data_IF_514868961746
#
_entry.id   IF_514868961746
#
_cell.length_a   1.000
_cell.length_b   1.000
_cell.length_c   1.000
_cell.angle_alpha   90.00
_cell.angle_beta   90.00
_cell.angle_gamma   90.00
#
_symmetry.space_group_name_H-M   'P 1'
#
loop_
_entity.id
_entity.type
_entity.pdbx_description
1 polymer ?
#
# COMPACT_ATOMS: atom_id res chain seq x y z
N UNK A 1 -32.99 33.25 48.36
CA UNK A 1 -31.83 34.85 48.38
C UNK A 1 -31.29 33.63 47.30
N UNK A 2 -31.48 33.66 45.75
CA UNK A 2 -31.64 33.23 44.52
C UNK A 2 -29.79 33.38 44.37
N UNK A 3 -28.92 31.84 43.90
CA UNK A 3 -28.67 31.66 42.51
C UNK A 3 -28.53 30.89 41.42
N UNK A 4 -29.02 30.12 40.72
CA UNK A 4 -29.03 29.39 39.76
C UNK A 4 -28.16 29.85 38.61
N UNK A 5 -27.19 29.60 38.35
CA UNK A 5 -25.76 30.06 37.91
C UNK A 5 -24.20 29.52 38.28
N UNK A 6 -23.61 28.27 37.78
CA UNK A 6 -23.52 28.29 36.52
C UNK A 6 -23.18 26.30 36.33
N UNK A 7 -24.79 25.52 35.64
CA UNK A 7 -24.74 24.72 35.27
C UNK A 7 -23.77 24.21 33.81
N UNK A 8 -22.68 25.10 33.79
CA UNK A 8 -21.51 24.93 32.65
C UNK A 8 -20.56 25.17 32.42
N UNK A 9 -19.48 24.59 31.94
CA UNK A 9 -18.06 24.25 31.76
C UNK A 9 -17.19 23.40 32.95
N UNK A 10 -16.99 22.11 32.67
CA UNK A 10 -16.66 21.90 30.87
C UNK A 10 -16.31 20.00 31.19
N UNK A 11 -17.61 19.19 31.02
CA UNK A 11 -17.48 18.60 29.68
C UNK A 11 -15.93 18.10 28.97
N UNK A 12 -14.95 17.61 30.07
CA UNK A 12 -13.77 17.09 29.44
C UNK A 12 -14.12 16.13 29.08
N UNK A 13 -14.58 16.05 27.95
CA UNK A 13 -14.25 15.26 26.94
C UNK A 13 -13.02 14.57 26.37
N UNK A 14 -12.39 13.69 27.21
CA UNK A 14 -11.25 13.57 26.90
C UNK A 14 -11.34 12.56 25.65
N UNK A 15 -10.97 13.04 24.23
CA UNK A 15 -11.22 12.19 23.16
C UNK A 15 -9.95 12.37 22.98
N UNK A 16 -9.93 10.69 23.20
CA UNK A 16 -8.75 9.32 22.50
C UNK A 16 -8.82 10.06 20.95
N UNK A 17 -7.63 10.77 20.39
CA UNK A 17 -7.69 10.61 18.42
C UNK A 17 -7.54 9.37 18.49
N UNK A 18 -8.29 8.41 18.13
CA UNK A 18 -7.40 7.29 17.77
C UNK A 18 -7.57 7.09 16.28
N UNK A 19 -6.25 6.84 16.35
CA UNK A 19 -6.46 6.55 14.54
C UNK A 19 -6.31 5.18 14.15
N UNK A 20 -7.40 5.44 13.13
CA UNK A 20 -7.94 4.20 12.57
C UNK A 20 -7.43 4.10 11.29
N UNK A 21 -7.02 2.84 11.20
CA UNK A 21 -6.34 2.66 9.99
C UNK A 21 -7.48 1.89 9.05
N UNK A 22 -7.47 1.99 8.04
CA UNK A 22 -8.49 1.38 7.11
C UNK A 22 -7.72 0.53 5.81
N UNK A 23 -8.18 -0.36 5.65
CA UNK A 23 -7.49 -1.15 4.50
C UNK A 23 -8.40 -0.82 3.33
N UNK A 24 -7.30 -0.67 2.31
CA UNK A 24 -8.14 -0.73 0.66
C UNK A 24 -7.72 -1.57 -0.04
N UNK A 25 -8.34 -2.75 -0.62
CA UNK A 25 -8.91 -4.00 -0.79
C UNK A 25 -8.49 -3.00 -2.51
N UNK A 26 -7.36 -3.72 -3.39
CA UNK A 26 -7.49 -2.86 -4.99
C UNK A 26 -7.02 -4.40 -5.67
N UNK A 27 -7.65 -4.91 -6.69
CA UNK A 27 -8.02 -5.75 -7.64
C UNK A 27 -8.98 -6.70 -7.35
N UNK A 28 -9.55 -7.56 -8.31
CA UNK A 28 -10.93 -8.59 -7.73
C UNK A 28 -10.34 -10.00 -7.54
N UNK A 29 -8.82 -10.24 -7.47
CA UNK A 29 -8.07 -11.69 -7.39
C UNK A 29 -8.42 -12.56 -8.05
N UNK A 30 -9.22 -12.17 -9.55
CA UNK A 30 -9.24 -13.05 -11.15
C UNK A 30 -8.22 -13.09 -11.72
N UNK A 31 -7.49 -12.06 -11.82
CA UNK A 31 -5.95 -12.02 -12.58
C UNK A 31 -5.15 -12.33 -11.98
N UNK A 32 -4.36 -13.91 -12.33
CA UNK A 32 -2.88 -14.52 -11.70
C UNK A 32 -1.50 -13.92 -12.59
N UNK A 33 -1.19 -13.12 -12.50
CA UNK A 33 0.06 -12.31 -13.14
C UNK A 33 1.14 -12.29 -12.25
N UNK A 34 2.18 -12.14 -13.07
CA UNK A 34 3.73 -12.21 -12.33
C UNK A 34 3.46 -11.13 -11.71
N UNK A 35 3.10 -10.46 -10.82
CA UNK A 35 3.28 -9.05 -10.31
C UNK A 35 2.56 -9.58 -8.54
N UNK A 36 3.82 -9.10 -7.59
CA UNK A 36 4.42 -8.24 -7.89
C UNK A 36 5.98 -8.12 -7.86
N UNK A 37 6.01 -9.51 -8.04
CA UNK A 37 7.29 -10.12 -7.84
C UNK A 37 7.41 -11.67 -9.22
N UNK A 38 8.55 -10.95 -10.23
CA UNK A 38 8.58 -11.87 -10.77
C UNK A 38 9.78 -12.88 -10.68
N UNK A 39 9.75 -14.70 -10.52
CA UNK A 39 10.55 -15.21 -9.87
C UNK A 39 11.39 -16.28 -11.23
N UNK A 40 11.28 -15.87 -12.54
CA UNK A 40 11.82 -16.72 -13.81
C UNK A 40 13.10 -16.35 -13.66
N UNK A 41 13.48 -15.26 -13.16
CA UNK A 41 14.73 -14.35 -13.60
C UNK A 41 16.10 -14.20 -12.34
N UNK A 42 17.38 -13.53 -12.34
CA UNK A 42 17.80 -13.22 -11.44
C UNK A 42 17.46 -12.09 -10.59
N UNK A 43 16.88 -11.14 -11.12
CA UNK A 43 16.52 -10.01 -11.30
C UNK A 43 15.68 -9.46 -12.06
N UNK A 44 14.23 -8.74 -11.28
CA UNK A 44 12.95 -8.42 -12.34
C UNK A 44 12.99 -6.93 -11.65
N UNK A 45 12.26 -6.20 -12.57
CA UNK A 45 12.22 -4.59 -12.02
C UNK A 45 10.37 -4.75 -12.59
N UNK A 46 9.60 -4.04 -12.38
CA UNK A 46 8.51 -4.03 -12.51
C UNK A 46 7.68 -2.96 -11.74
N UNK A 47 7.03 -1.98 -12.48
CA UNK A 47 5.65 -1.05 -12.15
C UNK A 47 4.37 -1.26 -12.37
N UNK A 48 3.66 -1.01 -11.56
CA UNK A 48 2.39 -0.84 -11.23
C UNK A 48 1.72 0.70 -11.20
N UNK A 49 0.60 1.04 -11.80
CA UNK A 49 -0.20 2.44 -11.88
C UNK A 49 -1.23 1.64 -11.05
N UNK A 50 -1.53 2.25 -9.90
CA UNK A 50 -2.78 2.28 -9.24
C UNK A 50 -3.50 3.85 -9.20
N UNK A 51 -4.85 4.09 -9.91
CA UNK A 51 -5.55 5.19 -9.88
C UNK A 51 -5.92 5.64 -8.20
N UNK A 52 -6.32 6.95 -8.87
CA UNK A 52 -7.24 7.73 -7.37
C UNK A 52 -8.11 7.04 -7.53
N UNK A 53 -8.92 6.86 -8.17
CA UNK A 53 -10.09 6.53 -8.21
C UNK A 53 -10.73 4.73 -7.92
N UNK A 54 -9.57 4.24 -8.11
CA UNK A 54 -9.11 2.64 -7.57
C UNK A 54 -8.87 2.54 -6.12
N UNK A 55 -8.35 3.47 -5.41
CA UNK A 55 -7.79 3.38 -4.23
C UNK A 55 -9.15 4.24 -3.66
N UNK A 56 -9.56 5.11 -4.24
CA UNK A 56 -10.82 5.71 -3.43
C UNK A 56 -10.47 6.02 -1.70
N UNK A 57 -9.43 6.56 -1.33
CA UNK A 57 -9.21 6.91 -0.15
C UNK A 57 -7.80 7.69 -0.02
N UNK A 58 -7.90 8.33 1.24
CA UNK A 58 -6.89 9.90 1.23
C UNK A 58 -6.03 9.23 2.88
N UNK A 59 -5.15 9.70 2.21
CA UNK A 59 -3.71 9.09 3.52
C UNK A 59 -2.94 8.55 3.39
N UNK A 60 -2.08 8.12 4.22
CA UNK A 60 -0.44 7.44 3.98
C UNK A 60 -0.25 6.28 3.87
N UNK A 61 0.12 5.63 3.43
CA UNK A 61 0.41 4.27 2.68
C UNK A 61 1.52 3.76 3.89
N UNK A 62 0.77 3.20 4.78
CA UNK A 62 1.78 2.09 6.13
C UNK A 62 2.17 1.27 6.00
N UNK A 63 1.57 0.13 5.09
CA UNK A 63 1.67 -1.21 4.61
C UNK A 63 1.11 -1.29 3.17
N UNK A 64 1.86 -2.74 3.05
CA UNK A 64 1.39 -3.08 1.31
C UNK A 64 1.36 -4.36 1.48
N UNK A 65 0.23 -5.45 1.37
CA UNK A 65 0.21 -6.56 1.29
C UNK A 65 -0.16 -6.80 -0.36
N UNK A 66 0.51 -8.18 -0.55
CA UNK A 66 -0.30 -8.99 -1.96
C UNK A 66 -0.25 -10.20 -1.38
N UNK A 67 -1.53 -10.36 -1.73
CA UNK A 67 -1.70 -11.88 -2.18
C UNK A 67 -0.96 -13.27 -2.95
N UNK A 68 -0.59 -13.88 -2.43
CA UNK A 68 0.22 -15.45 -3.68
C UNK A 68 -0.45 -16.43 -3.59
N UNK A 69 -0.48 -17.17 -4.78
CA UNK A 69 -1.22 -18.25 -4.83
C UNK A 69 -0.10 -19.13 -5.72
N UNK A 70 1.11 -19.67 -5.12
CA UNK A 70 2.01 -20.30 -6.41
C UNK A 70 1.96 -22.08 -5.29
N UNK A 71 2.41 -22.80 -6.21
CA UNK A 71 2.64 -23.66 -5.35
C UNK A 71 3.94 -24.27 -4.62
N UNK A 72 4.40 -23.37 -4.71
CA UNK A 72 6.06 -22.90 -4.37
C UNK A 72 6.35 -21.85 -3.60
N UNK A 73 6.90 -21.93 -2.66
CA UNK A 73 7.43 -20.15 -2.47
C UNK A 73 9.31 -20.11 -2.84
N UNK A 74 9.25 -18.53 -3.59
CA UNK A 74 10.04 -18.00 -4.27
C UNK A 74 11.32 -18.26 -3.07
N UNK A 75 12.32 -19.35 -3.10
CA UNK A 75 12.94 -19.43 -2.10
C UNK A 75 14.53 -18.19 -1.94
N UNK A 76 14.42 -18.14 -3.16
CA UNK A 76 15.29 -16.80 -3.60
C UNK A 76 15.10 -15.34 -3.95
N UNK A 77 13.54 -15.17 -4.16
CA UNK A 77 12.83 -13.82 -4.42
C UNK A 77 12.78 -12.88 -3.38
N UNK A 78 13.25 -13.58 -2.33
CA UNK A 78 12.60 -12.42 -1.20
C UNK A 78 13.17 -11.16 -0.66
N UNK A 79 14.35 -10.77 -0.96
CA UNK A 79 15.40 -9.33 -1.48
C UNK A 79 14.66 -8.54 -2.44
N UNK A 80 13.59 -7.47 -1.87
CA UNK A 80 13.30 -6.38 -2.77
C UNK A 80 13.34 -5.11 -2.59
N UNK A 81 13.51 -4.39 -3.15
CA UNK A 81 13.44 -2.89 -3.30
C UNK A 81 11.77 -2.24 -3.76
N UNK A 82 11.09 -0.97 -2.56
CA UNK A 82 9.92 -1.16 -3.01
C UNK A 82 10.14 0.68 -3.18
N UNK A 83 9.64 1.02 -4.07
CA UNK A 83 9.59 2.70 -5.05
C UNK A 83 8.09 2.93 -5.04
N UNK A 84 7.79 4.26 -4.37
CA UNK A 84 6.44 4.92 -4.52
C UNK A 84 6.85 6.36 -4.88
N UNK A 85 5.81 6.57 -5.83
CA UNK A 85 6.17 8.39 -6.15
C UNK A 85 4.75 8.22 -7.25
N UNK A 86 4.29 9.45 -7.76
CA UNK A 86 3.57 9.82 -8.33
C UNK A 86 3.30 10.20 -9.71
N UNK A 87 2.39 10.00 -10.72
CA UNK A 87 2.67 10.35 -12.04
C UNK A 87 1.02 10.73 -12.37
N UNK A 88 1.60 11.54 -13.63
CA UNK A 88 0.22 11.87 -14.40
C UNK A 88 0.05 10.60 -15.26
N UNK A 89 0.54 9.82 -15.74
CA UNK A 89 0.11 8.56 -16.37
C UNK A 89 -0.85 7.52 -15.81
N UNK A 90 -2.16 7.17 -16.65
CA UNK A 90 -2.91 6.20 -16.51
C UNK A 90 -2.69 5.17 -16.33
N UNK A 91 -1.64 4.45 -17.37
CA UNK A 91 -1.61 3.29 -18.08
C UNK A 91 -0.09 3.18 -18.40
N UNK A 92 0.41 2.13 -18.46
CA UNK A 92 1.82 2.04 -19.50
C UNK A 92 1.65 1.49 -20.77
N UNK A 93 2.17 2.10 -21.53
CA UNK A 93 1.76 2.41 -23.20
C UNK A 93 2.61 1.27 -23.90
N UNK A 94 4.13 0.63 -23.36
CA UNK A 94 4.63 -0.43 -23.70
C UNK A 94 5.82 -1.21 -22.61
N UNK A 95 6.15 -1.97 -23.12
CA UNK A 95 7.56 -2.80 -21.81
C UNK A 95 8.33 -1.79 -21.17
N UNK A 96 8.83 -0.60 -22.44
CA UNK A 96 9.71 0.63 -21.87
C UNK A 96 9.15 1.54 -21.59
N UNK A 97 8.02 1.49 -21.31
CA UNK A 97 7.02 3.15 -20.51
C UNK A 97 7.25 2.96 -19.05
N UNK A 98 7.99 2.94 -18.81
CA UNK A 98 8.98 2.84 -17.26
C UNK A 98 8.27 4.73 -16.59
N UNK A 99 7.80 4.80 -15.60
CA UNK A 99 8.04 5.60 -14.74
C UNK A 99 9.83 6.09 -13.92
N UNK A 100 10.06 7.26 -14.64
CA UNK A 100 11.59 7.45 -14.42
C UNK A 100 11.85 7.27 -12.65
N UNK A 101 12.90 6.43 -12.18
CA UNK A 101 13.26 6.03 -10.70
C UNK A 101 13.62 7.47 -10.09
N UNK A 102 14.18 8.44 -10.50
CA UNK A 102 14.07 10.16 -10.00
C UNK A 102 13.11 10.66 -9.54
N UNK A 103 11.77 10.07 -10.16
CA UNK A 103 10.32 10.73 -10.03
C UNK A 103 9.74 9.56 -8.90
N UNK A 104 10.47 8.47 -8.31
CA UNK A 104 9.91 7.52 -7.36
C UNK A 104 11.09 7.79 -6.21
N UNK A 105 10.75 7.60 -4.81
CA UNK A 105 11.39 7.52 -3.98
C UNK A 105 11.14 5.55 -2.98
N UNK A 106 12.82 5.56 -2.39
CA UNK A 106 12.43 3.69 -2.02
C UNK A 106 11.94 4.48 -0.86
N UNK A 107 10.72 3.29 -0.42
CA UNK A 107 10.30 3.19 0.89
C UNK A 107 10.29 1.91 1.54
N UNK A 108 11.34 0.73 1.25
CA UNK A 108 11.57 -0.22 1.65
C UNK A 108 12.64 -0.80 1.10
N UNK A 109 13.48 -1.55 1.76
CA UNK A 109 14.61 -2.48 0.91
C UNK A 109 14.99 -3.28 1.88
N UNK A 110 14.80 -4.61 1.77
CA UNK A 110 14.86 -5.51 2.50
C UNK A 110 14.54 -7.02 2.02
N UNK A 111 14.36 -7.80 2.86
CA UNK A 111 13.66 -9.13 2.67
C UNK A 111 12.19 -9.01 3.59
N UNK A 112 11.63 -9.97 2.47
CA UNK A 112 10.02 -9.92 2.59
C UNK A 112 9.96 -11.66 3.29
N UNK A 113 8.90 -11.58 3.88
CA UNK A 113 8.32 -13.19 4.32
C UNK A 113 7.06 -13.89 3.26
N UNK A 114 6.92 -14.66 3.22
CA UNK A 114 6.04 -15.11 2.01
C UNK A 114 4.97 -15.77 3.23
N UNK A 115 3.73 -15.33 3.67
CA UNK A 115 2.90 -15.84 4.13
C UNK A 115 2.28 -17.56 3.02
N UNK A 116 2.69 -18.23 4.23
CA UNK A 116 1.52 -19.81 3.53
C UNK A 116 -0.12 -19.42 4.45
N UNK A 117 -0.87 -19.41 4.23
CA UNK A 117 -1.91 -19.57 4.27
C UNK A 117 -2.20 -21.06 4.52
N UNK A 118 -2.97 -21.21 5.66
CA UNK A 118 -2.82 -22.50 6.20
C UNK A 118 -4.53 -23.35 6.25
#
# INVERSE_FOLDING_TARGET
>A
MFSKKHLYISLLFLTTITFAQTTVQIGTSTIKDLYPIYTGENYSYIQQIYLANEINYVGIIQSIQFYFTGPYLPNNSNNIKVYIGHTSKNSFSSNDDFVDINDLTEVYNGSITYAIDS
#
